data_IF_451369124959
#
_entry.id   IF_451369124959
#
_cell.length_a   1.000
_cell.length_b   1.000
_cell.length_c   1.000
_cell.angle_alpha   90.00
_cell.angle_beta   90.00
_cell.angle_gamma   90.00
#
_symmetry.space_group_name_H-M   'P 1'
#
loop_
_entity.id
_entity.type
_entity.pdbx_description
1 polymer ?
#
# COMPACT_ATOMS: atom_id res chain seq x y z
N UNK A 1 -16.73 15.76 -1.40
CA UNK A 1 -16.30 14.89 -0.02
C UNK A 1 -14.60 14.46 -0.80
N UNK A 2 -13.63 14.32 0.88
CA UNK A 2 -12.41 14.41 0.48
C UNK A 2 -12.08 13.06 -0.14
N UNK A 3 -11.30 13.04 -1.32
CA UNK A 3 -10.59 12.14 -1.71
C UNK A 3 -9.46 11.32 -0.91
N UNK A 4 -9.50 10.36 -0.96
CA UNK A 4 -8.46 8.85 -0.35
C UNK A 4 -8.62 8.15 -1.92
N UNK A 5 -7.40 7.61 -1.96
CA UNK A 5 -6.82 7.19 -3.00
C UNK A 5 -6.02 5.75 -2.05
N UNK A 6 -6.76 4.68 -2.19
CA UNK A 6 -5.78 3.03 -2.19
C UNK A 6 -5.36 2.70 -2.78
N UNK A 7 -3.82 2.16 -3.14
CA UNK A 7 -2.96 1.85 -3.75
C UNK A 7 -2.45 0.53 -3.17
N UNK A 8 -2.36 -0.92 -4.00
CA UNK A 8 -1.86 -1.85 -3.62
C UNK A 8 -1.05 -2.47 -4.97
N UNK A 9 0.20 -3.51 -4.61
CA UNK A 9 0.82 -4.36 -5.05
C UNK A 9 -0.07 -5.33 -4.45
N UNK A 10 -0.48 -6.77 -5.28
CA UNK A 10 -0.75 -7.75 -4.81
C UNK A 10 -0.25 -8.94 -5.48
N UNK A 11 0.62 -10.02 -5.74
CA UNK A 11 0.73 -11.28 -5.76
C UNK A 11 -0.33 -12.10 -5.79
N UNK A 12 -0.50 -12.55 -4.60
CA UNK A 12 -1.91 -13.55 -4.19
C UNK A 12 -3.55 -12.74 -3.85
N UNK A 13 -3.43 -12.04 -4.16
CA UNK A 13 -5.05 -11.05 -4.22
C UNK A 13 -5.02 -10.57 -2.92
N UNK A 14 -4.26 -10.78 -1.13
CA UNK A 14 -4.48 -10.54 -0.04
C UNK A 14 -4.47 -9.05 -0.03
N UNK A 15 -3.32 -8.10 -0.31
CA UNK A 15 -3.38 -6.85 -0.30
C UNK A 15 -4.80 -5.98 -1.23
N UNK A 16 -5.27 -6.46 -2.04
CA UNK A 16 -6.37 -6.59 -2.89
C UNK A 16 -7.53 -6.31 -2.21
N UNK A 17 -7.63 -8.16 -1.60
CA UNK A 17 -8.87 -8.27 -0.50
C UNK A 17 -9.17 -7.72 0.13
N UNK A 18 -8.04 -7.09 1.37
CA UNK A 18 -8.01 -5.52 2.50
C UNK A 18 -8.07 -4.33 1.82
N UNK A 19 -7.38 -4.44 0.93
CA UNK A 19 -7.86 -2.86 0.09
C UNK A 19 -9.25 -2.62 -0.04
N UNK A 20 -10.04 -3.56 -0.75
CA UNK A 20 -11.54 -3.81 -1.35
C UNK A 20 -12.13 -3.66 -0.04
N UNK A 21 -12.05 -4.10 1.09
CA UNK A 21 -12.86 -4.22 2.42
C UNK A 21 -12.49 -2.76 2.90
N UNK A 22 -11.23 -1.92 3.08
CA UNK A 22 -11.32 -0.47 3.57
C UNK A 22 -11.87 0.26 2.43
N UNK A 23 -11.70 -0.16 1.08
CA UNK A 23 -12.30 1.16 0.34
C UNK A 23 -13.98 0.97 1.07
N UNK A 24 -14.77 -0.03 0.85
CA UNK A 24 -16.26 -0.10 1.14
C UNK A 24 -16.06 0.59 2.37
N UNK A 25 -15.68 0.36 3.67
CA UNK A 25 -15.57 0.85 4.82
C UNK A 25 -15.40 2.20 4.64
N UNK A 26 -14.83 3.12 3.66
CA UNK A 26 -14.96 4.63 3.79
C UNK A 26 -15.65 4.66 3.04
N UNK A 27 -16.43 4.48 1.67
CA UNK A 27 -16.93 4.98 1.28
C UNK A 27 -18.01 5.90 1.43
N UNK A 28 -19.01 5.80 2.70
CA UNK A 28 -19.69 6.79 3.48
C UNK A 28 -19.30 7.97 3.90
N UNK A 29 -17.96 8.68 3.80
CA UNK A 29 -17.58 9.41 4.38
C UNK A 29 -16.47 10.10 3.62
N UNK A 30 -16.17 9.33 1.84
CA UNK A 30 -14.87 10.16 1.11
C UNK A 30 -15.21 9.44 0.22
N UNK A 31 -14.72 9.92 -0.79
CA UNK A 31 -14.69 9.58 -2.29
C UNK A 31 -13.55 8.52 -2.65
N UNK A 32 -13.41 7.68 -2.87
CA UNK A 32 -12.94 6.54 -2.27
C UNK A 32 -12.09 6.33 -3.88
N UNK A 33 -10.84 6.00 -4.75
CA UNK A 33 -10.29 5.58 -5.79
C UNK A 33 -9.60 4.29 -5.27
N UNK A 34 -9.41 3.14 -6.00
CA UNK A 34 -8.99 1.79 -5.28
C UNK A 34 -8.36 1.56 -6.56
N UNK A 35 -6.79 1.30 -6.75
CA UNK A 35 -6.19 0.56 -8.09
C UNK A 35 -5.21 0.20 -7.34
N UNK A 36 -4.67 -1.38 -8.03
CA UNK A 36 -3.21 -1.86 -8.78
C UNK A 36 -2.31 -0.63 -8.99
N UNK A 37 -1.31 -0.70 -8.49
CA UNK A 37 -0.16 -0.08 -9.07
C UNK A 37 0.48 -0.35 -10.70
N UNK A 38 -0.02 -2.00 -10.91
CA UNK A 38 0.14 -2.51 -12.19
C UNK A 38 -1.08 -1.80 -12.95
N UNK A 39 -1.98 -0.88 -12.68
CA UNK A 39 -3.29 -0.68 -13.99
C UNK A 39 -3.01 1.12 -13.47
N UNK A 40 -2.45 1.72 -13.13
CA UNK A 40 -2.45 2.98 -12.58
C UNK A 40 -0.93 3.59 -12.95
N UNK A 41 -0.52 4.61 -13.59
CA UNK A 41 0.55 5.84 -13.28
C UNK A 41 0.53 6.84 -12.16
N UNK A 42 2.06 6.92 -11.34
CA UNK A 42 1.91 8.01 -10.76
C UNK A 42 1.49 9.37 -11.44
N UNK A 43 1.62 9.10 -12.44
CA UNK A 43 0.64 10.93 -12.75
C UNK A 43 -0.30 11.12 -13.30
N UNK A 44 -1.72 9.77 -13.13
CA UNK A 44 -2.91 9.93 -13.33
C UNK A 44 -3.40 10.19 -11.88
N UNK A 45 -2.42 9.91 -10.45
CA UNK A 45 -2.72 10.32 -8.95
C UNK A 45 -2.24 12.04 -8.74
N UNK A 46 -1.34 12.41 -9.41
CA UNK A 46 -0.83 13.23 -9.53
C UNK A 46 -1.88 14.35 -10.20
N UNK A 47 -2.61 14.11 -11.17
CA UNK A 47 -3.68 14.99 -12.22
C UNK A 47 -4.96 15.31 -11.18
N UNK A 48 -4.74 13.92 -10.34
CA UNK A 48 -6.32 14.09 -9.22
C UNK A 48 -5.83 13.80 -7.96
N UNK A 49 -5.15 14.70 -7.23
CA UNK A 49 -3.92 14.69 -5.79
C UNK A 49 -5.50 14.66 -5.13
N UNK A 50 -5.03 13.35 -4.11
CA UNK A 50 -5.82 12.70 -3.24
C UNK A 50 -5.93 13.64 -1.97
N UNK A 51 -6.75 13.79 -1.31
CA UNK A 51 -6.70 14.28 -0.14
C UNK A 51 -5.73 13.95 1.02
N UNK A 52 -5.86 12.22 0.96
CA UNK A 52 -5.34 11.02 1.92
C UNK A 52 -5.13 9.77 0.83
N UNK A 53 -3.44 9.26 1.02
CA UNK A 53 -3.50 7.86 0.62
C UNK A 53 -2.64 6.93 1.49
N UNK A 54 -3.39 5.89 0.77
CA UNK A 54 -3.24 4.50 1.76
C UNK A 54 -2.71 3.69 0.74
N UNK A 55 -1.61 3.04 1.23
CA UNK A 55 -0.67 2.25 0.39
C UNK A 55 -0.41 0.51 1.04
N UNK A 56 -1.18 -0.25 -0.07
CA UNK A 56 -0.81 -1.59 1.11
C UNK A 56 0.09 -2.55 0.23
N UNK A 57 1.65 -2.46 1.45
CA UNK A 57 2.80 -2.75 0.93
C UNK A 57 3.09 -4.31 1.29
N UNK A 58 3.09 -5.26 0.07
CA UNK A 58 3.66 -6.57 0.34
C UNK A 58 4.91 -6.96 1.10
N UNK A 59 5.21 -7.62 1.84
CA UNK A 59 6.60 -7.65 2.63
C UNK A 59 7.27 -8.90 1.93
N UNK A 60 8.47 -8.72 0.92
CA UNK A 60 8.77 -9.47 0.44
C UNK A 60 10.21 -9.70 0.91
N UNK A 61 10.83 -10.82 1.38
CA UNK A 61 12.39 -11.40 1.83
C UNK A 61 12.48 -10.73 3.51
N UNK A 62 11.35 -9.94 4.13
CA UNK A 62 11.77 -9.00 4.78
C UNK A 62 11.97 -7.28 4.90
N UNK A 63 11.55 -7.17 3.57
CA UNK A 63 11.58 -6.03 2.75
C UNK A 63 10.30 -5.21 2.09
N UNK A 64 10.07 -4.42 2.26
CA UNK A 64 9.20 -4.16 1.23
C UNK A 64 8.94 -4.02 -0.75
N UNK A 65 7.85 -4.20 -0.80
CA UNK A 65 7.89 -4.79 -2.27
C UNK A 65 8.55 -3.70 -3.39
N UNK A 66 9.47 -4.12 -3.66
CA UNK A 66 10.76 -3.12 -4.54
C UNK A 66 9.49 -2.35 -5.57
N UNK A 67 8.52 -2.95 -6.87
CA UNK A 67 7.60 -2.47 -7.31
C UNK A 67 7.04 -0.97 -6.51
N UNK A 68 6.34 -1.18 -5.38
CA UNK A 68 5.30 -0.06 -4.79
C UNK A 68 6.60 0.48 -4.25
N UNK A 69 7.46 0.58 -3.36
CA UNK A 69 8.60 1.39 -3.54
C UNK A 69 9.45 2.61 -4.48
N UNK A 70 9.23 1.97 -5.87
CA UNK A 70 9.71 2.71 -7.20
C UNK A 70 8.34 3.24 -7.19
N UNK A 71 6.72 2.64 -7.13
CA UNK A 71 6.02 3.70 -7.47
C UNK A 71 5.80 5.01 -6.71
N UNK A 72 6.02 4.55 -5.39
CA UNK A 72 5.67 5.76 -4.55
C UNK A 72 7.13 6.97 -4.61
N UNK A 73 8.45 6.30 -4.88
CA UNK A 73 9.48 6.95 -5.57
C UNK A 73 9.31 8.36 -6.65
N UNK A 74 8.80 7.21 -7.50
CA UNK A 74 7.83 8.05 -8.56
C UNK A 74 6.89 9.06 -8.50
N UNK A 75 6.15 8.63 -7.37
CA UNK A 75 4.77 9.56 -7.21
C UNK A 75 5.32 10.94 -6.23
N UNK A 76 6.31 11.00 -5.41
CA UNK A 76 6.93 11.96 -4.75
C UNK A 76 7.59 12.95 -5.73
N UNK A 77 7.92 12.47 -7.32
CA UNK A 77 8.30 13.56 -7.81
C UNK A 77 7.61 14.17 -8.79
N UNK A 78 6.38 13.77 -8.93
CA UNK A 78 5.38 14.49 -9.93
C UNK A 78 3.96 14.88 -9.35
N UNK A 79 3.61 14.56 -7.96
CA UNK A 79 3.08 15.44 -6.70
C UNK A 79 3.13 16.90 -6.66
N UNK A 80 2.31 17.74 -6.94
CA UNK A 80 2.89 19.14 -6.83
C UNK A 80 2.49 19.79 -5.63
N UNK A 81 2.00 19.49 -4.53
CA UNK A 81 1.47 19.16 -3.45
C UNK A 81 1.86 18.12 -2.55
N UNK A 82 2.10 18.32 -1.19
CA UNK A 82 2.01 17.42 -0.45
C UNK A 82 0.83 16.62 0.09
N UNK A 83 0.85 15.64 0.22
CA UNK A 83 -0.68 14.99 0.48
C UNK A 83 -0.76 14.85 1.95
N UNK A 84 -1.96 15.07 1.95
CA UNK A 84 -2.44 15.73 3.23
C UNK A 84 -2.54 14.50 4.62
N UNK A 85 -2.47 13.28 4.21
CA UNK A 85 -2.90 12.34 4.99
C UNK A 85 -2.67 11.03 4.70
N UNK A 86 -1.66 10.48 5.04
CA UNK A 86 -0.47 8.54 4.98
C UNK A 86 -0.85 7.83 5.22
N UNK A 87 -1.50 6.84 4.82
CA UNK A 87 -1.46 5.28 6.03
C UNK A 87 -1.14 4.51 4.93
N UNK A 88 -0.56 3.58 5.86
CA UNK A 88 0.49 1.69 5.27
C UNK A 88 -0.39 1.16 6.01
N UNK A 89 -0.37 -0.48 5.67
CA UNK A 89 -0.60 -1.16 5.81
C UNK A 89 -0.22 -2.32 5.01
N UNK A 90 0.77 -3.76 6.51
CA UNK A 90 1.65 -4.50 5.28
C UNK A 90 0.85 -5.87 5.41
N UNK A 91 1.18 -6.83 4.16
CA UNK A 91 1.41 -7.94 4.16
C UNK A 91 2.02 -8.79 3.85
N UNK A 92 2.53 -9.99 4.91
CA UNK A 92 3.61 -10.74 4.67
C UNK A 92 3.47 -12.32 5.10
N UNK A 93 3.96 -13.09 3.96
CA UNK A 93 3.89 -14.23 4.49
C UNK A 93 4.79 -15.23 5.20
N UNK A 94 5.39 -14.59 6.46
CA UNK A 94 6.42 -14.48 7.08
C UNK A 94 5.68 -15.69 8.49
N UNK A 95 6.33 -16.81 8.26
CA UNK A 95 5.70 -17.74 9.21
C UNK A 95 6.50 -17.56 10.36
N UNK A 96 5.56 -17.57 11.40
CA UNK A 96 6.66 -17.29 12.93
C UNK A 96 7.23 -18.15 13.54
N UNK A 97 6.99 -18.84 12.76
CA UNK A 97 7.79 -19.93 13.59
C UNK A 97 8.97 -20.95 13.00
N UNK A 98 9.74 -20.42 11.73
CA UNK A 98 11.17 -20.84 11.38
C UNK A 98 11.93 -19.92 11.48
N UNK A 99 11.69 -18.69 12.33
CA UNK A 99 13.05 -17.57 13.08
C UNK A 99 13.19 -17.84 14.48
N UNK A 100 12.80 -18.55 15.12
CA UNK A 100 12.76 -18.54 16.63
C UNK A 100 13.72 -20.33 17.05
N UNK A 101 13.48 -20.77 15.88
CA UNK A 101 14.03 -22.51 16.44
C UNK A 101 15.98 -22.06 15.97
N UNK A 102 16.36 -20.97 15.04
CA UNK A 102 17.65 -21.10 15.03
C UNK A 102 18.46 -20.19 15.94
N UNK A 103 17.57 -19.35 16.34
CA UNK A 103 18.45 -18.72 17.43
C UNK A 103 18.43 -19.19 19.24
N UNK A 104 17.80 -20.29 19.69
CA UNK A 104 17.90 -20.70 20.43
C UNK A 104 19.16 -21.99 20.84
N UNK A 105 20.54 -21.87 20.44
CA UNK A 105 20.86 -23.10 21.23
C UNK A 105 21.12 -22.48 22.90
N UNK A 106 20.23 -23.19 23.77
CA UNK A 106 20.50 -23.26 24.86
C UNK A 106 21.99 -23.88 24.93
N UNK A 107 22.89 -22.91 25.90
CA UNK A 107 24.06 -23.03 26.74
C UNK A 107 23.86 -24.36 27.40
#
# INVERSE_FOLDING_TARGET
>A
MKKIWIIHNSLHGNSEKISKQLAEGLKDSYDVSLDSIKSISPEDIAKDEPYGLIVAVRIVAFSSDPEIREFITNLDKVITKPISKVAYFSTHALGWKKFFIKGMKKT
#
